data_IF_388947418163
#
_entry.id   IF_388947418163
#
_cell.length_a   1.000
_cell.length_b   1.000
_cell.length_c   1.000
_cell.angle_alpha   90.00
_cell.angle_beta   90.00
_cell.angle_gamma   90.00
#
_symmetry.space_group_name_H-M   'P 1'
#
loop_
_entity.id
_entity.type
_entity.pdbx_description
1 polymer ?
#
# COMPACT_ATOMS: atom_id res chain seq x y z
N UNK A 1 18.45 2.32 -12.65
CA UNK A 1 17.40 1.56 -11.70
C UNK A 1 17.20 0.58 -10.87
N UNK A 2 17.51 0.81 -9.93
CA UNK A 2 18.26 -0.73 -8.74
C UNK A 2 16.70 -1.33 -8.61
N UNK A 3 15.94 -2.69 -8.69
CA UNK A 3 14.61 -3.45 -8.32
C UNK A 3 15.49 -3.54 -6.59
N UNK A 4 14.51 -2.82 -5.89
CA UNK A 4 14.72 -3.36 -4.35
C UNK A 4 13.92 -4.49 -4.02
N UNK A 5 12.56 -4.52 -4.67
CA UNK A 5 11.21 -5.58 -4.67
C UNK A 5 10.93 -6.23 -6.35
N UNK A 6 10.68 -7.54 -6.29
CA UNK A 6 9.80 -7.71 -7.28
C UNK A 6 8.86 -9.36 -6.72
N UNK A 7 7.84 -8.71 -7.43
CA UNK A 7 6.94 -9.59 -7.32
C UNK A 7 6.33 -10.65 -8.89
N UNK A 8 6.29 -11.82 -9.07
CA UNK A 8 5.92 -12.84 -10.08
C UNK A 8 4.95 -13.76 -9.51
N UNK A 9 4.04 -13.45 -10.21
CA UNK A 9 2.40 -13.86 -10.42
C UNK A 9 2.14 -14.46 -8.60
N UNK A 10 2.53 -13.18 -8.00
CA UNK A 10 1.89 -13.25 -6.66
C UNK A 10 0.30 -13.37 -6.22
N UNK A 11 -0.12 -14.59 -5.65
CA UNK A 11 -1.51 -15.27 -4.96
C UNK A 11 -1.61 -15.19 -3.68
N UNK A 12 -2.55 -14.73 -3.25
CA UNK A 12 -2.66 -15.14 -1.28
C UNK A 12 -4.31 -15.61 -2.04
N UNK A 13 -4.59 -17.08 -1.62
CA UNK A 13 -5.90 -17.31 -1.78
C UNK A 13 -6.74 -18.06 -0.03
N UNK A 14 -7.72 -18.09 0.60
CA UNK A 14 -8.17 -17.89 1.67
C UNK A 14 -8.72 -19.45 1.32
N UNK A 15 -9.06 -20.63 2.08
CA UNK A 15 -9.99 -21.36 2.23
C UNK A 15 -11.16 -20.72 2.93
N UNK A 16 -11.66 -21.09 2.49
CA UNK A 16 -13.70 -20.96 3.46
C UNK A 16 -14.16 -22.00 3.48
N UNK A 17 -14.45 -22.53 4.50
CA UNK A 17 -15.47 -23.67 5.45
C UNK A 17 -16.58 -23.41 4.63
N UNK A 18 -17.29 -23.82 4.04
CA UNK A 18 -18.79 -23.54 4.25
C UNK A 18 -19.54 -24.51 5.37
N UNK A 19 -20.15 -23.78 6.16
CA UNK A 19 -20.96 -24.30 7.82
C UNK A 19 -21.49 -25.98 7.61
N UNK A 20 -22.38 -25.95 7.99
CA UNK A 20 -22.97 -27.39 8.44
C UNK A 20 -23.95 -27.90 7.18
N UNK A 21 -24.35 -26.97 6.03
CA UNK A 21 -24.87 -27.31 4.84
C UNK A 21 -24.04 -26.71 3.36
N UNK A 22 -23.25 -25.85 3.68
CA UNK A 22 -22.53 -25.36 3.13
C UNK A 22 -21.29 -25.57 2.27
N UNK A 23 -20.52 -25.67 0.86
CA UNK A 23 -20.06 -26.05 -0.07
C UNK A 23 -18.40 -25.07 0.27
N UNK A 24 -17.33 -25.49 0.81
CA UNK A 24 -16.25 -25.56 0.41
C UNK A 24 -15.56 -24.51 -0.20
N UNK A 25 -15.33 -23.19 0.29
CA UNK A 25 -15.05 -21.90 -1.25
C UNK A 25 -13.74 -22.20 -0.94
N UNK A 26 -13.06 -20.96 -1.89
CA UNK A 26 -11.70 -20.43 -2.10
C UNK A 26 -11.81 -18.63 -2.51
N UNK A 27 -11.49 -17.96 -1.13
CA UNK A 27 -11.20 -16.60 -1.53
C UNK A 27 -10.28 -16.48 -2.15
N UNK A 28 -10.10 -16.16 -3.29
CA UNK A 28 -8.56 -15.10 -4.40
C UNK A 28 -8.47 -13.46 -4.15
N UNK A 29 -7.92 -13.76 -2.95
CA UNK A 29 -7.60 -11.88 -2.38
C UNK A 29 -6.83 -11.25 -3.48
N UNK A 30 -5.70 -12.24 -3.57
CA UNK A 30 -4.64 -11.93 -4.38
C UNK A 30 -4.41 -12.89 -5.48
N UNK A 31 -4.38 -12.62 -6.93
CA UNK A 31 -4.47 -13.71 -7.54
C UNK A 31 -3.57 -13.30 -8.79
N UNK A 32 -2.39 -13.66 -8.88
CA UNK A 32 -0.94 -13.26 -9.95
C UNK A 32 -0.72 -11.86 -10.51
N UNK A 33 -0.49 -11.11 -9.28
CA UNK A 33 -0.08 -10.16 -9.03
C UNK A 33 1.74 -9.88 -9.13
N UNK A 34 1.80 -9.62 -10.75
CA UNK A 34 2.93 -8.96 -10.70
C UNK A 34 3.97 -7.95 -10.98
N UNK A 35 4.82 -7.36 -10.30
CA UNK A 35 5.19 -5.82 -10.20
C UNK A 35 6.32 -5.55 -9.54
N UNK A 36 7.25 -4.44 -9.60
CA UNK A 36 8.76 -4.12 -9.29
C UNK A 36 8.69 -2.60 -8.85
N UNK A 37 9.38 -2.75 -7.51
CA UNK A 37 9.21 -1.81 -6.84
C UNK A 37 10.66 -1.33 -7.28
N UNK A 38 10.72 0.01 -7.27
CA UNK A 38 12.38 0.56 -7.42
C UNK A 38 13.02 1.49 -7.12
N UNK A 39 14.37 1.52 -6.08
CA UNK A 39 14.89 2.48 -5.67
C UNK A 39 14.56 4.22 -5.51
N UNK A 40 14.05 4.91 -4.85
CA UNK A 40 13.64 6.46 -4.47
C UNK A 40 12.04 6.26 -5.50
N UNK A 41 11.47 5.19 -5.83
CA UNK A 41 10.38 5.26 -6.78
C UNK A 41 8.92 5.03 -6.07
N UNK A 42 7.74 5.42 -5.97
CA UNK A 42 6.77 5.05 -5.49
C UNK A 42 5.84 4.39 -6.69
N UNK A 43 6.05 2.84 -6.26
CA UNK A 43 4.84 2.15 -6.58
C UNK A 43 3.56 2.55 -6.03
N UNK A 44 1.94 2.65 -6.77
CA UNK A 44 0.86 2.93 -6.07
C UNK A 44 0.13 1.59 -6.54
N UNK A 45 -0.65 1.50 -5.56
CA UNK A 45 -1.51 0.36 -5.53
C UNK A 45 -2.92 0.95 -5.82
N UNK A 46 -3.91 0.97 -6.35
CA UNK A 46 -5.25 1.66 -6.91
C UNK A 46 -6.37 0.75 -6.97
N UNK A 47 -7.40 1.05 -6.04
CA UNK A 47 -8.56 -0.11 -6.26
C UNK A 47 -10.09 -0.09 -5.69
N UNK A 48 -10.92 -0.63 -5.59
CA UNK A 48 -11.87 -0.27 -4.75
C UNK A 48 -11.39 -1.26 -3.44
N UNK A 49 -12.63 -0.91 -2.56
CA UNK A 49 -12.28 -2.00 -1.51
C UNK A 49 -12.52 -3.13 -1.33
N UNK A 50 -11.72 -4.02 -0.28
CA UNK A 50 -11.88 -5.38 -0.78
C UNK A 50 -11.23 -5.71 -2.21
N UNK A 51 -10.90 -4.92 -3.17
CA UNK A 51 -9.85 -5.37 -4.09
C UNK A 51 -8.57 -6.25 -3.68
N UNK A 52 -8.00 -6.25 -2.83
CA UNK A 52 -6.84 -7.03 -2.36
C UNK A 52 -5.75 -6.27 -1.60
N UNK A 53 -6.01 -5.56 -2.09
CA UNK A 53 -4.40 -4.20 -1.99
C UNK A 53 -3.84 -4.24 -0.03
N UNK A 54 -4.99 -4.31 0.83
CA UNK A 54 -4.17 -4.71 2.20
C UNK A 54 -3.51 -5.94 2.22
N UNK A 55 -4.13 -7.26 1.67
CA UNK A 55 -3.26 -8.50 1.30
C UNK A 55 -2.08 -8.69 0.96
N UNK A 56 -2.63 -7.69 -0.47
CA UNK A 56 -0.80 -7.68 -1.32
C UNK A 56 0.21 -6.89 -0.33
N UNK A 57 0.13 -5.73 0.74
CA UNK A 57 0.84 -5.04 1.60
C UNK A 57 1.53 -5.95 2.89
N UNK A 58 0.58 -6.86 3.09
CA UNK A 58 0.77 -7.89 4.31
C UNK A 58 1.92 -8.94 3.59
N UNK A 59 1.91 -9.32 2.72
CA UNK A 59 2.83 -10.18 2.07
C UNK A 59 3.84 -9.57 1.58
N UNK A 60 4.12 -8.67 1.22
CA UNK A 60 5.66 -7.80 0.92
C UNK A 60 5.67 -7.43 1.98
N UNK A 61 5.25 -7.11 3.08
CA UNK A 61 5.98 -6.78 4.78
C UNK A 61 6.52 -7.96 5.77
N UNK A 62 6.08 -9.18 4.66
CA UNK A 62 6.06 -10.63 4.80
C UNK A 62 5.32 -11.21 6.56
N UNK A 63 4.34 -10.29 6.57
CA UNK A 63 3.24 -10.29 7.68
C UNK A 63 2.06 -11.67 7.50
N UNK A 64 2.00 -11.70 5.92
CA UNK A 64 1.29 -13.02 5.40
C UNK A 64 2.12 -13.30 4.16
N UNK A 65 2.29 -14.91 3.79
CA UNK A 65 2.83 -15.65 3.34
C UNK A 65 2.20 -16.08 2.22
N UNK A 66 2.39 -16.19 0.55
CA UNK A 66 1.95 -15.91 -0.62
C UNK A 66 1.45 -17.34 -0.29
N UNK A 67 0.25 -17.67 -1.54
CA UNK A 67 0.12 -19.23 -1.22
C UNK A 67 0.40 -19.71 -2.69
N UNK A 68 1.27 -19.28 -3.76
CA UNK A 68 2.33 -19.21 -4.72
C UNK A 68 2.38 -17.77 -5.31
N UNK A 69 3.28 -18.08 -6.52
CA UNK A 69 4.39 -16.95 -7.18
C UNK A 69 5.47 -17.06 -6.24
N UNK A 70 6.18 -15.44 -6.30
CA UNK A 70 7.41 -15.10 -6.17
C UNK A 70 7.67 -13.78 -5.42
N UNK A 71 8.38 -13.99 -4.47
CA UNK A 71 8.59 -12.36 -3.76
C UNK A 71 9.95 -12.71 -3.58
N UNK A 72 10.76 -11.63 -4.43
CA UNK A 72 12.42 -11.45 -4.10
C UNK A 72 12.76 -10.12 -3.69
N UNK A 73 13.68 -9.61 -2.98
CA UNK A 73 14.09 -8.80 -2.69
C UNK A 73 15.64 -8.65 -2.65
N UNK A 74 15.88 -7.92 -3.25
CA UNK A 74 17.48 -7.25 -3.81
C UNK A 74 17.60 -8.62 -4.87
N UNK A 75 16.77 -9.12 -5.60
CA UNK A 75 16.98 -10.57 -6.55
C UNK A 75 17.37 -11.99 -5.89
N UNK A 76 16.66 -11.77 -4.57
CA UNK A 76 16.86 -13.11 -3.87
C UNK A 76 15.64 -13.83 -3.64
N UNK A 77 15.25 -14.80 -3.63
CA UNK A 77 13.77 -15.54 -3.44
C UNK A 77 13.77 -15.27 -1.87
N UNK A 78 12.38 -15.09 -1.42
CA UNK A 78 11.79 -14.62 0.21
C UNK A 78 11.42 -16.57 0.20
N UNK A 79 11.19 -17.11 -0.60
CA UNK A 79 10.26 -18.24 -0.24
C UNK A 79 11.46 -19.22 0.13
N UNK A 80 11.13 -19.53 1.20
CA UNK A 80 12.04 -20.95 1.65
C UNK A 80 13.04 -20.23 2.75
N UNK A 81 12.84 -18.96 3.05
CA UNK A 81 14.06 -18.30 3.82
C UNK A 81 13.40 -18.95 5.41
N UNK A 82 14.53 -19.03 6.06
CA UNK A 82 14.44 -19.75 7.38
C UNK A 82 13.95 -18.31 8.02
N UNK A 83 13.96 -18.54 9.20
CA UNK A 83 13.53 -17.83 10.47
C UNK A 83 14.44 -16.19 10.94
N UNK A 84 15.74 -16.79 10.35
CA UNK A 84 17.03 -15.45 10.47
C UNK A 84 16.76 -14.49 9.96
N UNK A 85 16.61 -15.01 8.19
CA UNK A 85 16.10 -14.83 7.43
C UNK A 85 15.20 -13.60 6.89
N UNK A 86 14.18 -13.81 7.30
CA UNK A 86 12.59 -13.45 7.47
C UNK A 86 13.00 -12.55 8.18
N UNK A 87 13.49 -12.17 9.58
CA UNK A 87 13.67 -11.68 10.42
C UNK A 87 14.29 -9.99 9.66
N UNK A 88 15.70 -10.67 9.05
CA UNK A 88 16.45 -10.06 7.85
C UNK A 88 15.51 -9.01 7.30
N UNK A 89 14.74 -9.72 6.71
CA UNK A 89 13.93 -9.21 5.35
C UNK A 89 13.22 -8.24 5.88
N UNK A 90 11.99 -8.61 7.08
CA UNK A 90 11.20 -7.39 7.91
C UNK A 90 12.00 -6.03 8.57
N UNK A 91 13.29 -5.82 8.37
CA UNK A 91 13.80 -4.69 8.94
C UNK A 91 14.17 -4.10 7.51
N UNK A 92 13.82 -4.74 6.03
CA UNK A 92 14.33 -3.78 5.29
C UNK A 92 12.86 -3.22 4.43
N UNK A 93 11.82 -3.89 4.96
CA UNK A 93 11.11 -3.37 4.49
C UNK A 93 9.67 -2.87 5.90
N UNK A 94 9.65 -1.71 5.91
CA UNK A 94 8.55 -1.27 7.04
C UNK A 94 6.93 -0.94 6.75
N UNK A 95 6.04 -0.65 7.67
CA UNK A 95 4.51 -0.53 7.09
C UNK A 95 4.41 0.80 8.14
N UNK A 96 3.85 1.40 7.09
CA UNK A 96 2.92 2.79 7.73
C UNK A 96 1.13 2.34 7.37
N UNK A 97 0.28 2.09 8.72
CA UNK A 97 -1.26 1.26 8.66
C UNK A 97 -1.51 2.62 8.72
N UNK A 98 -3.03 2.36 7.66
CA UNK A 98 -4.00 3.31 7.87
C UNK A 98 -4.75 4.31 8.82
N UNK A 99 -4.59 3.48 10.00
CA UNK A 99 -5.42 4.22 11.14
C UNK A 99 -4.20 4.16 12.18
N UNK A 100 -3.65 5.49 12.46
CA UNK A 100 -2.70 5.82 13.25
C UNK A 100 -2.88 5.89 14.57
N UNK A 101 -4.02 5.83 15.02
CA UNK A 101 -4.70 5.55 16.62
C UNK A 101 -4.47 4.14 16.89
N UNK A 102 -4.74 3.19 16.10
CA UNK A 102 -4.80 1.83 16.23
C UNK A 102 -3.36 1.00 16.40
N UNK A 103 -2.40 2.06 15.85
CA UNK A 103 -1.41 1.67 15.16
C UNK A 103 0.07 1.87 16.43
N UNK A 104 -0.55 3.07 17.37
CA UNK A 104 0.46 3.91 18.34
C UNK A 104 0.29 3.36 19.04
N UNK A 105 0.82 2.37 20.24
CA UNK A 105 0.46 2.09 21.59
C UNK A 105 0.33 3.20 22.14
N UNK A 106 -1.29 3.55 22.88
CA UNK A 106 -1.54 4.82 23.63
C UNK A 106 -0.88 4.94 25.24
N UNK A 107 -0.39 3.77 25.80
CA UNK A 107 0.18 3.71 27.15
C UNK A 107 1.78 4.30 26.82
N UNK A 108 2.20 4.41 25.86
CA UNK A 108 3.63 5.04 25.37
C UNK A 108 4.28 6.07 24.95
N UNK A 109 5.14 6.98 25.84
CA UNK A 109 5.28 8.64 25.25
C UNK A 109 5.64 8.30 24.01
N UNK A 110 5.82 9.11 22.87
CA UNK A 110 6.72 8.95 21.65
C UNK A 110 7.90 8.55 21.58
N UNK A 111 8.41 9.28 22.55
CA UNK A 111 10.00 8.68 22.53
C UNK A 111 10.42 7.38 22.67
N UNK A 112 9.26 6.65 23.52
CA UNK A 112 9.35 5.19 23.62
C UNK A 112 8.57 4.56 22.62
N UNK A 113 7.39 5.01 21.57
CA UNK A 113 7.35 4.61 20.60
C UNK A 113 8.57 4.29 19.36
N UNK A 114 9.18 5.23 19.49
CA UNK A 114 10.51 5.74 18.33
C UNK A 114 11.66 4.82 18.35
N UNK A 115 11.97 4.37 20.00
CA UNK A 115 13.00 3.71 20.50
C UNK A 115 12.61 2.46 20.51
N UNK A 116 11.55 1.54 20.08
CA UNK A 116 10.73 0.80 20.26
C UNK A 116 11.63 -0.07 19.04
N UNK A 117 11.49 0.22 18.00
CA UNK A 117 11.77 -0.59 16.96
C UNK A 117 13.11 -0.99 16.85
N UNK A 118 14.39 -0.08 17.66
CA UNK A 118 15.38 -0.09 18.00
C UNK A 118 15.98 -0.95 19.06
N UNK A 119 14.98 -0.96 20.27
CA UNK A 119 15.31 -1.99 21.28
C UNK A 119 14.84 -3.32 20.98
N UNK A 120 14.05 -3.39 20.39
CA UNK A 120 13.07 -4.61 19.70
C UNK A 120 14.19 -5.32 19.24
N UNK A 121 15.11 -4.95 18.11
CA UNK A 121 16.08 -5.00 17.58
C UNK A 121 17.53 -5.18 18.09
N UNK A 122 17.47 -4.89 18.80
CA UNK A 122 18.90 -4.76 19.88
C UNK A 122 19.91 -3.75 19.16
N UNK A 123 19.28 -2.71 18.55
CA UNK A 123 20.22 -1.73 17.58
C UNK A 123 20.20 -0.93 18.82
N UNK A 124 21.73 -0.22 18.87
CA UNK A 124 22.31 0.65 20.18
C UNK A 124 22.10 0.53 21.52
N UNK A 125 22.67 1.25 22.33
CA UNK A 125 21.87 1.62 23.64
C UNK A 125 21.34 2.42 23.90
N UNK A 126 20.70 2.41 24.72
CA UNK A 126 19.74 3.05 25.36
C UNK A 126 19.65 4.68 24.72
N UNK A 127 21.01 5.39 25.46
CA UNK A 127 21.02 7.00 25.23
C UNK A 127 21.38 7.18 23.30
N UNK A 128 22.18 6.02 22.43
CA UNK A 128 21.84 6.23 21.43
C UNK A 128 20.33 5.98 20.51
N UNK A 129 19.37 5.24 21.64
CA UNK A 129 18.26 4.78 21.22
C UNK A 129 17.73 6.81 20.90
N UNK A 130 17.55 7.00 22.43
CA UNK A 130 16.91 8.28 22.67
C UNK A 130 17.17 9.34 21.25
N UNK A 131 18.75 9.73 21.60
CA UNK A 131 19.46 10.05 20.46
C UNK A 131 18.94 10.40 19.17
N UNK A 132 18.59 8.99 18.24
CA UNK A 132 17.86 8.56 17.00
C UNK A 132 16.57 9.19 17.07
N UNK A 133 15.72 8.61 18.21
CA UNK A 133 14.25 8.95 18.24
C UNK A 133 14.10 10.26 17.99
N UNK A 134 15.13 11.49 19.10
CA UNK A 134 15.15 13.06 18.47
C UNK A 134 14.96 13.17 17.60
N UNK A 135 16.40 12.69 16.99
CA UNK A 135 16.86 13.09 15.52
C UNK A 135 15.82 12.62 14.52
N UNK A 136 14.95 11.51 14.38
CA UNK A 136 13.56 11.38 13.98
C UNK A 136 12.68 12.11 14.16
N UNK A 137 12.70 12.86 15.12
CA UNK A 137 11.06 13.69 15.49
C UNK A 137 11.75 14.84 14.82
N UNK A 138 12.86 15.39 14.74
CA UNK A 138 13.14 17.08 13.95
C UNK A 138 12.75 16.70 12.35
N UNK A 139 13.13 15.45 12.19
CA UNK A 139 13.05 14.53 10.53
C UNK A 139 11.42 14.81 10.09
N UNK A 140 10.81 14.64 10.81
CA UNK A 140 8.99 14.67 10.81
C UNK A 140 8.35 15.54 11.18
N UNK A 141 8.97 17.16 11.88
CA UNK A 141 9.06 18.11 11.85
C UNK A 141 7.73 18.08 13.35
N UNK A 142 8.56 17.32 14.57
CA UNK A 142 7.95 17.27 15.75
C UNK A 142 8.32 17.88 16.50
N UNK A 143 8.09 18.68 17.59
CA UNK A 143 9.24 19.37 18.21
C UNK A 143 9.93 18.59 19.45
N UNK A 144 10.96 18.90 20.22
CA UNK A 144 11.76 18.00 21.00
C UNK A 144 10.66 18.14 22.55
N UNK A 145 9.98 19.07 23.08
CA UNK A 145 9.40 19.12 24.26
C UNK A 145 7.99 18.24 24.09
N UNK A 146 7.81 17.63 22.95
CA UNK A 146 6.69 16.25 22.91
C UNK A 146 7.37 15.09 22.90
N UNK A 147 8.68 15.00 22.85
CA UNK A 147 9.35 13.59 23.16
C UNK A 147 8.62 12.63 24.41
N UNK A 148 7.96 13.34 25.19
CA UNK A 148 7.27 13.11 27.03
C UNK A 148 6.02 13.18 26.42
N UNK A 149 5.60 13.32 25.49
CA UNK A 149 4.05 13.05 25.36
C UNK A 149 3.50 11.84 25.11
N UNK A 150 2.14 11.81 25.40
CA UNK A 150 1.84 10.29 24.62
C UNK A 150 0.69 10.88 23.68
N UNK A 151 0.64 9.59 22.26
CA UNK A 151 -0.58 10.04 21.02
C UNK A 151 -1.38 10.19 21.22
N UNK A 152 -2.66 10.29 22.60
CA UNK A 152 -3.01 11.24 22.49
C UNK A 152 -3.43 12.39 22.66
N UNK A 153 -2.46 12.93 22.95
CA UNK A 153 -2.02 14.41 23.02
C UNK A 153 -1.85 14.98 21.71
N UNK A 154 -1.94 14.49 20.51
CA UNK A 154 -1.07 14.84 19.68
C UNK A 154 -2.50 15.07 18.28
N UNK A 155 -2.79 15.76 16.91
CA UNK A 155 -3.52 15.87 16.76
C UNK A 155 -3.35 14.44 15.61
N UNK A 156 -4.48 14.08 14.61
CA UNK A 156 -4.47 13.02 13.52
C UNK A 156 -3.12 12.96 12.52
N UNK A 157 -2.59 14.19 11.61
CA UNK A 157 -1.77 14.52 11.36
C UNK A 157 -0.46 14.00 12.05
N UNK A 158 -0.21 15.03 13.64
CA UNK A 158 0.65 14.63 14.35
C UNK A 158 1.39 13.11 14.50
N UNK A 159 0.00 12.21 14.65
CA UNK A 159 0.06 11.05 14.74
C UNK A 159 0.36 10.27 13.73
N UNK A 160 0.04 10.67 12.27
CA UNK A 160 0.29 10.26 11.30
C UNK A 160 2.36 10.69 10.95
N UNK A 161 2.28 11.60 11.43
CA UNK A 161 4.06 12.07 11.33
C UNK A 161 4.61 11.24 12.30
N UNK A 162 3.94 10.53 14.06
CA UNK A 162 4.70 9.67 14.60
C UNK A 162 4.56 8.27 14.49
N UNK A 163 3.73 7.53 13.41
CA UNK A 163 3.67 6.73 13.06
C UNK A 163 4.61 6.67 11.53
N UNK A 164 4.85 7.33 10.63
CA UNK A 164 5.98 7.26 9.64
C UNK A 164 7.51 7.43 9.99
N UNK A 165 7.47 8.20 11.42
CA UNK A 165 8.72 8.01 12.10
C UNK A 165 9.54 6.47 12.38
N UNK A 166 8.36 6.11 13.73
CA UNK A 166 8.40 4.92 13.58
C UNK A 166 9.20 3.76 12.37
N UNK A 167 8.28 4.01 11.85
CA UNK A 167 8.59 3.17 10.52
C UNK A 167 10.05 3.17 9.78
N UNK A 168 10.43 4.68 9.95
CA UNK A 168 11.75 4.80 9.20
C UNK A 168 13.15 4.39 10.63
N UNK A 169 12.90 4.16 12.13
CA UNK A 169 13.65 3.84 12.62
C UNK A 169 14.34 2.90 12.46
N UNK A 170 14.06 1.98 11.71
CA UNK A 170 15.22 0.48 11.47
C UNK A 170 15.68 1.03 10.07
N UNK A 171 15.79 2.07 9.63
CA UNK A 171 16.44 2.76 8.06
C UNK A 171 15.93 1.34 7.08
N UNK A 172 14.80 1.44 6.58
CA UNK A 172 14.30 0.43 5.68
C UNK A 172 14.61 0.98 4.00
N UNK A 173 14.55 0.18 3.32
CA UNK A 173 14.41 0.55 1.72
C UNK A 173 13.48 0.35 0.97
N UNK A 174 12.52 -0.20 1.93
CA UNK A 174 10.86 0.25 1.62
C UNK A 174 9.75 0.23 2.50
N UNK A 175 9.18 1.21 2.08
CA UNK A 175 7.60 1.46 3.39
C UNK A 175 6.78 1.30 2.26
N UNK A 176 5.81 0.11 2.96
CA UNK A 176 4.48 -0.12 2.05
C UNK A 176 3.53 1.28 3.30
N UNK A 177 2.75 1.82 2.21
CA UNK A 177 1.92 2.82 3.13
C UNK A 177 0.82 2.74 2.99
N UNK A 178 -0.21 1.67 3.75
CA UNK A 178 -1.25 1.47 3.33
C UNK A 178 -2.41 2.49 3.60
N UNK A 179 -2.86 3.65 2.69
CA UNK A 179 -4.02 4.15 3.10
C UNK A 179 -3.66 5.73 4.02
N UNK A 180 -2.50 6.28 3.91
CA UNK A 180 -1.63 6.37 5.15
C UNK A 180 -2.36 8.08 5.52
N UNK A 181 -3.15 8.63 4.62
CA UNK A 181 -3.67 9.94 4.70
C UNK A 181 -4.89 10.11 4.56
N UNK A 182 -5.51 8.68 4.41
CA UNK A 182 -7.57 8.88 4.54
C UNK A 182 -8.43 9.25 5.51
N UNK A 183 -7.83 8.96 6.27
CA UNK A 183 -8.19 9.79 7.79
C UNK A 183 -7.87 11.15 7.92
N UNK A 184 -7.20 11.95 7.63
CA UNK A 184 -7.43 13.37 7.68
C UNK A 184 -7.86 14.32 6.93
N UNK A 185 -7.85 15.33 6.90
CA UNK A 185 -8.20 16.91 6.26
C UNK A 185 -6.88 16.82 4.97
N UNK A 186 -7.63 17.33 3.88
CA UNK A 186 -7.61 17.47 2.48
C UNK A 186 -6.19 18.36 2.75
N UNK A 187 -5.96 19.52 3.60
CA UNK A 187 -4.41 20.31 3.87
C UNK A 187 -3.77 19.61 4.57
N UNK A 188 -4.00 18.73 5.91
CA UNK A 188 -2.89 17.61 6.34
C UNK A 188 -2.47 16.83 5.40
N UNK A 189 -3.42 16.35 4.74
CA UNK A 189 -2.69 15.41 3.39
C UNK A 189 -1.85 15.65 3.08
N UNK A 190 -2.11 16.81 2.19
CA UNK A 190 -0.88 17.45 1.32
C UNK A 190 0.58 17.53 2.42
N UNK A 191 0.08 17.93 3.42
CA UNK A 191 1.19 18.30 4.56
C UNK A 191 2.13 16.86 4.66
N UNK A 192 1.43 15.76 4.72
CA UNK A 192 2.10 14.51 5.51
C UNK A 192 2.43 13.70 3.52
N UNK A 193 1.82 13.94 2.89
CA UNK A 193 2.57 13.67 1.28
C UNK A 193 3.88 14.58 0.89
N UNK A 194 3.86 15.45 1.36
CA UNK A 194 5.38 16.49 1.37
C UNK A 194 6.44 15.42 1.87
N UNK A 195 6.24 15.94 3.12
CA UNK A 195 6.99 14.94 3.96
C UNK A 195 7.08 13.91 3.71
N UNK A 196 6.19 12.87 3.18
CA UNK A 196 6.68 11.80 2.74
C UNK A 196 7.85 11.59 1.25
N UNK A 197 7.29 12.62 0.36
CA UNK A 197 8.46 12.89 -0.27
C UNK A 197 10.04 13.72 0.01
N UNK A 198 10.16 14.38 0.85
CA UNK A 198 11.30 14.98 1.60
C UNK A 198 11.94 13.96 2.16
N UNK A 199 11.00 13.08 2.54
CA UNK A 199 11.59 11.65 3.38
C UNK A 199 12.12 11.09 2.26
N UNK A 200 11.48 10.75 1.45
CA UNK A 200 11.69 10.05 -0.03
C UNK A 200 13.40 9.84 -0.42
N UNK A 201 13.40 11.25 -0.82
CA UNK A 201 14.47 11.97 -1.23
C UNK A 201 15.59 12.07 -0.30
N UNK A 202 15.71 11.98 0.80
CA UNK A 202 16.75 12.11 1.73
C UNK A 202 17.33 10.77 2.21
N UNK A 203 16.57 9.86 2.40
CA UNK A 203 16.66 8.56 2.64
C UNK A 203 16.80 7.40 1.40
N UNK A 204 16.58 7.94 0.67
CA UNK A 204 16.37 7.02 -1.23
C UNK A 204 15.50 5.87 -1.12
N UNK A 205 14.10 5.84 0.02
CA UNK A 205 13.23 5.47 -0.16
C UNK A 205 12.36 4.67 -1.12
N UNK A 206 12.17 3.58 -1.18
CA UNK A 206 11.05 3.37 -2.38
C UNK A 206 9.65 3.04 -1.28
N UNK A 207 8.35 3.34 -1.93
CA UNK A 207 7.36 3.41 -1.46
C UNK A 207 6.73 2.36 -2.39
N UNK A 208 6.16 1.50 -1.47
CA UNK A 208 4.63 0.77 -2.10
C UNK A 208 3.47 2.01 -1.45
N UNK A 209 2.68 2.30 -2.01
CA UNK A 209 1.67 3.35 -1.72
C UNK A 209 0.26 3.21 -2.05
N UNK A 210 -0.34 2.55 -1.30
CA UNK A 210 -1.56 2.34 -1.53
C UNK A 210 -3.13 3.45 -1.05
N UNK A 211 -3.86 3.58 -1.84
CA UNK A 211 -5.04 4.48 -1.84
C UNK A 211 -5.97 3.99 -2.54
N UNK A 212 -7.25 4.67 -2.43
CA UNK A 212 -8.20 4.50 -3.03
C UNK A 212 -8.69 5.66 -3.52
N UNK A 213 -7.96 6.91 -3.47
CA UNK A 213 -7.69 8.41 -3.89
C UNK A 213 -7.04 8.74 -4.83
N UNK A 214 -7.44 8.65 -5.68
CA UNK A 214 -6.71 8.92 -7.30
C UNK A 214 -5.76 10.29 -7.08
N UNK A 215 -6.37 11.73 -6.85
CA UNK A 215 -5.81 12.79 -6.62
C UNK A 215 -4.35 12.71 -6.02
N UNK A 216 -4.65 12.14 -4.98
CA UNK A 216 -3.44 11.47 -3.56
C UNK A 216 -2.26 10.66 -4.65
N UNK A 217 -2.68 9.73 -5.50
CA UNK A 217 -1.69 8.95 -6.28
C UNK A 217 -1.12 9.78 -7.43
N UNK A 218 -1.82 10.98 -8.05
CA UNK A 218 -1.27 11.63 -8.88
C UNK A 218 -0.01 12.65 -8.48
N UNK A 219 -0.11 13.02 -6.93
CA UNK A 219 0.39 13.51 -6.36
C UNK A 219 2.06 12.95 -5.96
N UNK A 220 1.95 11.97 -5.72
CA UNK A 220 3.37 11.11 -4.96
C UNK A 220 3.60 9.93 -5.95
N UNK A 221 2.99 9.41 -6.91
CA UNK A 221 3.19 8.11 -7.52
C UNK A 221 4.42 8.70 -8.42
N UNK A 222 5.22 7.17 -9.27
CA UNK A 222 5.87 7.41 -10.27
C UNK A 222 5.03 6.57 -11.28
N UNK A 223 5.01 4.94 -10.18
CA UNK A 223 3.95 4.36 -11.07
C UNK A 223 2.91 3.84 -10.43
N UNK A 224 1.89 3.69 -11.04
CA UNK A 224 0.47 2.82 -11.12
C UNK A 224 0.04 1.57 -11.31
N UNK A 225 -0.25 0.86 -10.42
CA UNK A 225 -0.66 -0.73 -10.57
C UNK A 225 -2.19 -0.26 -10.04
N UNK A 226 -2.92 -0.86 -11.09
CA UNK A 226 -4.76 -0.75 -10.95
C UNK A 226 -5.22 -2.01 -10.33
N UNK A 227 -5.86 -2.45 -9.66
CA UNK A 227 -6.35 -4.06 -9.05
C UNK A 227 -8.02 -4.06 -8.94
N UNK A 228 -8.16 -5.12 -9.61
CA UNK A 228 -9.81 -5.11 -9.69
C UNK A 228 -9.81 -6.14 -9.31
N UNK A 229 -10.75 -6.87 -8.18
CA UNK A 229 -11.09 -8.52 -7.16
C UNK A 229 -9.58 -9.29 -7.43
N UNK A 230 -8.94 -8.91 -6.71
CA UNK A 230 -7.78 -9.44 -6.55
C UNK A 230 -6.31 -9.64 -7.63
N UNK A 231 -6.83 -8.74 -8.85
CA UNK A 231 -5.87 -9.25 -10.35
C UNK A 231 -5.59 -7.32 -10.52
N UNK A 232 -4.62 -7.56 -11.32
CA UNK A 232 -4.19 -6.46 -11.95
C UNK A 232 -4.97 -6.21 -12.94
N UNK A 233 -5.24 -4.77 -13.69
CA UNK A 233 -6.08 -4.79 -14.61
C UNK A 233 -5.53 -3.50 -15.44
N UNK A 234 -4.64 -2.68 -14.69
CA UNK A 234 -3.40 -1.81 -15.46
C UNK A 234 -2.85 -1.66 -15.18
N UNK A 235 -1.04 -1.71 -15.83
CA UNK A 235 0.03 -1.15 -14.86
C UNK A 235 0.56 0.25 -16.33
N UNK A 236 1.14 1.56 -15.33
CA UNK A 236 1.66 2.21 -16.06
C UNK A 236 2.50 3.35 -15.09
N UNK A 237 3.16 3.70 -16.04
CA UNK A 237 3.58 4.89 -15.31
C UNK A 237 2.41 6.36 -15.26
N UNK A 238 2.60 6.40 -14.30
CA UNK A 238 1.57 7.79 -13.67
C UNK A 238 1.06 8.89 -15.00
N UNK A 239 1.81 9.70 -15.64
CA UNK A 239 1.79 10.22 -16.70
C UNK A 239 0.85 9.36 -17.58
N UNK A 240 1.12 8.37 -18.06
CA UNK A 240 0.45 7.58 -19.16
C UNK A 240 -0.71 7.47 -18.40
N UNK A 241 -1.46 6.90 -17.20
CA UNK A 241 -2.03 6.33 -16.88
C UNK A 241 -3.06 7.93 -16.65
N UNK A 242 -3.19 8.81 -16.31
CA UNK A 242 -3.80 9.66 -16.06
C UNK A 242 -4.01 10.33 -17.68
N UNK A 243 -3.11 10.48 -18.50
CA UNK A 243 -3.09 10.96 -19.59
C UNK A 243 -4.00 10.37 -20.67
N UNK A 244 -4.03 8.81 -20.64
CA UNK A 244 -5.25 8.22 -21.21
C UNK A 244 -4.99 6.52 -20.77
N UNK A 245 -6.45 6.58 -19.55
CA UNK A 245 -6.08 5.32 -18.78
C UNK A 245 -7.35 4.28 -20.19
N UNK A 246 -6.56 3.09 -20.26
CA UNK A 246 -7.11 2.35 -21.69
C UNK A 246 -7.75 0.93 -21.13
N UNK A 247 -7.91 0.37 -19.39
CA UNK A 247 -9.07 -0.14 -19.18
C UNK A 247 -10.10 0.08 -18.37
N UNK A 248 -11.05 0.46 -18.87
CA UNK A 248 -12.49 0.83 -18.69
C UNK A 248 -12.88 1.20 -16.92
N UNK A 249 -12.13 0.00 -16.17
CA UNK A 249 -12.32 0.40 -14.92
C UNK A 249 -11.39 1.68 -14.37
N UNK A 250 -9.87 1.46 -14.85
CA UNK A 250 -9.29 2.85 -15.02
C UNK A 250 -9.89 4.19 -15.01
N UNK A 251 -10.35 4.18 -16.24
CA UNK A 251 -10.85 5.52 -16.73
C UNK A 251 -12.63 5.53 -15.59
N UNK A 252 -13.28 5.15 -15.04
CA UNK A 252 -14.33 5.29 -14.31
C UNK A 252 -13.85 6.01 -12.96
N UNK A 253 -12.78 4.84 -12.50
CA UNK A 253 -11.74 5.88 -11.38
C UNK A 253 -11.71 6.47 -11.86
N UNK A 254 -10.97 7.19 -12.56
CA UNK A 254 -10.47 8.95 -13.03
C UNK A 254 -11.88 9.61 -13.19
N UNK A 255 -12.80 9.16 -13.69
CA UNK A 255 -13.54 9.70 -14.01
C UNK A 255 -14.78 9.78 -12.40
N UNK A 256 -14.42 8.89 -11.53
CA UNK A 256 -15.46 9.38 -10.07
C UNK A 256 -14.67 10.47 -9.54
N UNK A 257 -13.46 11.00 -9.83
CA UNK A 257 -12.18 11.75 -8.98
C UNK A 257 -12.77 13.09 -9.39
N UNK A 258 -13.39 13.60 -8.17
CA UNK A 258 -13.97 15.14 -7.97
C UNK A 258 -12.39 16.09 -8.64
N UNK A 259 -12.85 16.92 -9.84
CA UNK A 259 -12.58 18.18 -10.39
C UNK A 259 -12.48 19.35 -10.03
N UNK A 260 -11.86 20.32 -9.74
CA UNK A 260 -11.90 21.54 -9.13
C UNK A 260 -12.37 21.84 -10.49
N UNK A 261 -12.12 21.98 -11.72
CA UNK A 261 -12.37 22.39 -12.85
C UNK A 261 -13.52 21.94 -13.44
N UNK A 262 -15.06 22.78 -13.34
CA UNK A 262 -16.13 22.15 -13.97
C UNK A 262 -16.08 22.02 -15.56
N UNK A 263 -14.90 22.47 -16.15
CA UNK A 263 -14.70 22.35 -17.74
C UNK A 263 -14.22 20.81 -17.71
N UNK A 264 -13.48 20.42 -17.05
CA UNK A 264 -12.82 18.75 -16.80
C UNK A 264 -13.64 18.19 -16.35
N UNK A 265 -15.25 17.92 -16.26
CA UNK A 265 -15.71 17.17 -15.75
C UNK A 265 -16.42 16.57 -16.57
N UNK A 266 -15.56 15.24 -17.35
CA UNK A 266 -16.27 14.01 -18.01
C UNK A 266 -17.35 13.51 -17.83
N UNK A 267 -17.99 13.18 -18.42
CA UNK A 267 -19.30 12.70 -18.14
C UNK A 267 -19.00 11.62 -17.31
N UNK A 268 -18.82 11.22 -16.37
CA UNK A 268 -18.70 9.85 -15.09
C UNK A 268 -19.68 8.97 -16.08
N UNK A 269 -19.29 7.61 -16.77
CA UNK A 269 -19.86 6.48 -17.26
C UNK A 269 -20.07 6.24 -15.65
N UNK A 270 -21.12 6.33 -15.06
CA UNK A 270 -21.25 5.20 -13.85
C UNK A 270 -20.70 3.81 -13.68
N UNK A 271 -20.22 3.66 -13.27
CA UNK A 271 -19.72 2.01 -13.24
C UNK A 271 -21.05 1.71 -11.99
N UNK A 272 -22.04 0.43 -13.31
CA UNK A 272 -23.43 -0.12 -12.39
C UNK A 272 -22.84 -1.13 -11.90
N UNK A 273 -23.70 -1.67 -11.05
CA UNK A 273 -23.67 -2.78 -10.72
C UNK A 273 -22.88 -3.35 -9.19
N UNK A 274 -22.65 -4.46 -8.59
CA UNK A 274 -21.87 -4.60 -7.31
C UNK A 274 -20.62 -5.63 -7.78
N UNK A 275 -19.70 -5.26 -6.68
CA UNK A 275 -18.20 -6.25 -7.26
C UNK A 275 -18.65 -7.53 -7.29
N UNK A 276 -18.22 -8.25 -8.08
CA UNK A 276 -17.91 -9.85 -7.69
C UNK A 276 -17.84 -10.33 -6.67
N UNK A 277 -18.33 -11.52 -6.34
CA UNK A 277 -18.06 -12.43 -5.29
C UNK A 277 -16.68 -13.05 -5.22
N UNK A 278 -15.62 -12.64 -4.36
CA UNK A 278 -14.15 -12.97 -4.33
C UNK A 278 -14.40 -14.81 -4.22
N UNK A 279 -15.42 -15.23 -3.88
CA UNK A 279 -15.73 -16.72 -3.51
C UNK A 279 -16.26 -17.46 -5.11
N UNK A 280 -16.92 -16.66 -5.89
CA UNK A 280 -16.91 -17.21 -7.27
C UNK A 280 -16.59 -16.29 -8.20
N UNK A 281 -15.18 -16.13 -8.31
CA UNK A 281 -15.01 -14.91 -9.35
C UNK A 281 -14.88 -15.60 -11.18
N UNK A 282 -15.36 -14.66 -11.79
CA UNK A 282 -15.97 -14.94 -13.12
C UNK A 282 -14.95 -15.60 -13.81
N UNK A 283 -15.22 -16.49 -14.73
CA UNK A 283 -14.01 -17.44 -15.12
C UNK A 283 -13.24 -16.24 -16.51
N UNK A 284 -14.08 -15.92 -17.15
CA UNK A 284 -13.37 -14.13 -17.98
C UNK A 284 -12.91 -12.90 -17.11
N UNK A 285 -13.24 -12.20 -17.96
CA UNK A 285 -12.90 -10.35 -17.38
C UNK A 285 -13.56 -10.27 -16.20
N UNK A 286 -12.68 -9.89 -15.34
CA UNK A 286 -13.65 -9.76 -13.66
C UNK A 286 -14.60 -8.61 -13.79
N UNK A 287 -14.04 -7.82 -14.64
CA UNK A 287 -15.18 -6.23 -14.50
C UNK A 287 -16.42 -6.11 -15.90
N UNK A 288 -16.51 -7.39 -16.45
CA UNK A 288 -17.40 -8.04 -18.10
C UNK A 288 -18.88 -7.70 -17.20
N UNK A 289 -19.24 -7.86 -15.80
CA UNK A 289 -20.86 -7.35 -15.61
C UNK A 289 -20.55 -5.97 -15.15
N UNK A 290 -19.54 -5.37 -15.03
CA UNK A 290 -20.05 -3.48 -14.97
C UNK A 290 -19.24 -2.83 -16.36
N UNK A 291 -18.76 -3.57 -17.18
CA UNK A 291 -17.75 -2.68 -18.54
C UNK A 291 -18.79 -2.40 -19.23
N UNK A 292 -19.57 -1.19 -19.84
CA UNK A 292 -19.98 -0.83 -20.72
C UNK A 292 -19.40 -1.05 -22.63
N UNK A 293 -18.18 -2.09 -22.44
CA UNK A 293 -17.74 -2.45 -23.42
C UNK A 293 -17.56 -3.45 -23.96
N UNK A 294 -18.51 -4.07 -22.95
CA UNK A 294 -18.12 -6.00 -22.66
C UNK A 294 -18.81 -7.00 -23.93
N UNK A 295 -18.12 -7.72 -24.41
CA UNK A 295 -18.69 -8.55 -25.36
C UNK A 295 -18.21 -10.12 -25.02
N UNK A 296 -18.79 -10.68 -25.51
CA UNK A 296 -19.33 -12.15 -25.53
C UNK A 296 -17.39 -13.01 -24.66
N UNK A 297 -16.41 -12.73 -25.49
CA UNK A 297 -15.20 -13.04 -25.10
C UNK A 297 -14.76 -12.50 -23.78
N UNK A 298 -15.96 -11.38 -23.07
CA UNK A 298 -15.05 -10.93 -22.48
C UNK A 298 -15.48 -11.64 -21.09
N UNK A 299 -16.64 -12.83 -21.18
CA UNK A 299 -17.42 -13.53 -20.21
C UNK A 299 -16.79 -14.60 -20.13
N UNK A 300 -16.12 -15.10 -21.46
CA UNK A 300 -15.53 -16.51 -21.50
C UNK A 300 -13.93 -16.21 -21.11
N UNK A 301 -13.63 -15.36 -21.34
CA UNK A 301 -11.86 -15.45 -21.44
C UNK A 301 -11.21 -14.09 -20.99
N UNK A 302 -10.06 -14.52 -20.33
CA UNK A 302 -10.09 -13.59 -19.11
C UNK A 302 -8.36 -12.95 -20.01
N UNK A 303 -8.68 -11.41 -19.85
CA UNK A 303 -7.61 -10.36 -21.02
C UNK A 303 -6.02 -10.61 -19.92
N UNK A 304 -5.04 -10.54 -21.19
CA UNK A 304 -3.76 -10.14 -19.98
C UNK A 304 -3.63 -8.99 -20.30
N UNK A 305 -2.73 -8.59 -19.30
CA UNK A 305 -2.81 -7.46 -18.75
C UNK A 305 -1.06 -7.33 -20.20
N UNK A 306 -1.11 -6.17 -20.87
CA UNK A 306 -0.31 -5.53 -21.64
C UNK A 306 0.47 -4.88 -21.54
#
# INVERSE_FOLDING_TARGET
MTVLMEAKDLCRHYPVRGGLFGKDGLVKAVDGVSFQVLAGQTLAIVGESGCGKSTLARMVTFMELPTSGELLMDGHATAGAGVAERRRLRLGVQMVFQNPYGSLNPRKTVGAILAEPLAINRRGARKAREAAARAMMDKVGLRQDQYGRYPHMFSGGQRQRIAIARALMLNPRVVVADEPVSALDVSIQAQVLNLMMDLQDEFQLAYMFISHDLSVIQHIASDVLVMYCGRPVEHAAKTSLFAGPRHPYTQALLAATPTVDPAARKHAVPVRGELPSPLNPPPGCAFASRCPYAKERCTAERPELR
#
